data_IF_363561108534
#
_entry.id   IF_363561108534
#
_cell.length_a   1.000
_cell.length_b   1.000
_cell.length_c   1.000
_cell.angle_alpha   90.00
_cell.angle_beta   90.00
_cell.angle_gamma   90.00
#
_symmetry.space_group_name_H-M   'P 1'
#
loop_
_entity.id
_entity.type
_entity.pdbx_description
1 polymer ?
#
# COMPACT_ATOMS: atom_id res chain seq x y z
N UNK A 1 -21.98 -18.23 5.28
CA UNK A 1 -21.42 -17.35 4.26
C UNK A 1 -21.99 -16.15 4.48
N UNK A 2 -20.73 -15.65 4.73
CA UNK A 2 -21.34 -14.10 5.96
C UNK A 2 -20.38 -13.02 4.40
N UNK A 3 -21.25 -11.83 4.00
CA UNK A 3 -20.59 -10.91 3.58
C UNK A 3 -19.68 -10.94 2.81
N UNK A 4 -18.36 -10.96 2.64
CA UNK A 4 -16.98 -10.75 2.71
C UNK A 4 -17.04 -9.27 2.54
N UNK A 5 -16.73 -8.72 4.14
CA UNK A 5 -16.98 -7.98 4.60
C UNK A 5 -15.52 -6.62 4.34
N UNK A 6 -15.90 -5.78 3.19
CA UNK A 6 -14.60 -5.52 2.93
C UNK A 6 -15.03 -4.23 4.17
N UNK A 7 -13.39 -3.43 4.75
CA UNK A 7 -13.91 -2.38 5.60
C UNK A 7 -14.60 -1.28 5.36
N UNK A 8 -15.54 -0.72 6.56
CA UNK A 8 -16.26 0.01 6.37
C UNK A 8 -15.64 1.23 5.61
N UNK A 9 -16.29 2.12 4.90
CA UNK A 9 -15.78 3.30 4.16
C UNK A 9 -15.09 4.58 4.50
N UNK A 10 -15.77 4.84 6.68
CA UNK A 10 -15.05 5.10 6.91
C UNK A 10 -13.60 5.22 7.24
N UNK A 11 -13.30 3.81 7.43
CA UNK A 11 -12.46 3.36 7.58
C UNK A 11 -11.01 3.31 6.60
N UNK A 12 -11.47 2.94 4.94
CA UNK A 12 -11.15 2.69 3.95
C UNK A 12 -10.65 4.83 3.76
N UNK A 13 -11.40 5.46 3.89
CA UNK A 13 -10.85 6.91 3.84
C UNK A 13 -10.31 7.38 4.44
N UNK A 14 -10.14 6.69 6.00
CA UNK A 14 -8.91 6.86 7.16
C UNK A 14 -7.73 6.47 6.98
N UNK A 15 -7.87 5.45 6.10
CA UNK A 15 -6.37 5.34 5.94
C UNK A 15 -5.79 5.67 4.47
N UNK A 16 -6.15 5.81 3.45
CA UNK A 16 -6.45 6.40 2.39
C UNK A 16 -5.39 8.30 2.94
N UNK A 17 -6.31 8.95 3.78
CA UNK A 17 -5.93 10.40 4.22
C UNK A 17 -4.51 9.99 5.14
N UNK A 18 -4.40 9.32 5.93
CA UNK A 18 -3.40 8.90 6.17
C UNK A 18 -1.61 8.01 5.60
N UNK A 19 -2.08 7.53 4.88
CA UNK A 19 -1.01 7.13 3.28
C UNK A 19 -0.59 8.59 2.57
N UNK A 20 -2.09 8.59 2.36
CA UNK A 20 -1.44 10.16 1.09
C UNK A 20 -0.58 11.05 1.76
N UNK A 21 -1.26 11.35 3.62
CA UNK A 21 -0.50 12.57 4.15
C UNK A 21 1.06 11.77 4.36
N UNK A 22 1.21 10.64 4.88
CA UNK A 22 2.79 9.89 5.21
C UNK A 22 3.17 10.00 3.49
N UNK A 23 2.77 9.73 2.68
CA UNK A 23 3.62 9.92 1.78
C UNK A 23 3.92 10.83 0.93
N UNK A 24 3.22 11.86 1.02
CA UNK A 24 3.67 13.56 0.85
C UNK A 24 4.47 13.85 1.59
N UNK A 25 5.19 13.66 2.93
CA UNK A 25 5.60 13.90 3.94
C UNK A 25 7.04 13.13 3.90
N UNK A 26 6.45 11.99 3.12
CA UNK A 26 8.42 11.17 3.05
C UNK A 26 8.81 11.18 1.77
N UNK A 27 7.90 11.64 0.28
CA UNK A 27 8.08 11.57 -1.21
C UNK A 27 7.60 12.99 -1.51
N UNK A 28 8.30 14.29 -1.26
CA UNK A 28 7.81 15.63 -1.96
C UNK A 28 7.60 15.11 -3.28
N UNK A 29 8.24 14.03 -3.80
CA UNK A 29 8.13 13.91 -5.70
C UNK A 29 7.07 13.35 -5.92
N UNK A 30 5.97 12.29 -4.62
CA UNK A 30 4.74 12.47 -4.91
C UNK A 30 3.52 12.98 -5.24
N UNK A 31 2.73 13.39 -6.68
CA UNK A 31 1.53 14.10 -5.89
C UNK A 31 0.51 13.53 -5.37
N UNK A 32 0.16 12.11 -5.23
CA UNK A 32 -0.68 11.07 -4.31
C UNK A 32 -0.30 10.22 -4.14
N UNK A 33 -0.97 9.18 -3.40
CA UNK A 33 -0.84 7.92 -3.01
C UNK A 33 -2.48 7.85 -3.23
N UNK A 34 -2.51 6.28 -4.23
CA UNK A 34 -4.00 6.35 -4.42
C UNK A 34 -3.66 4.99 -3.91
N UNK A 35 -5.39 4.63 -3.35
CA UNK A 35 -5.46 3.50 -2.42
C UNK A 35 -6.84 2.71 -3.20
N UNK A 36 -6.79 1.53 -3.67
CA UNK A 36 -7.84 0.92 -4.44
C UNK A 36 -8.78 0.00 -3.64
N UNK A 37 -9.61 -0.23 -2.91
CA UNK A 37 -10.35 -1.32 -2.34
C UNK A 37 -11.22 -2.29 -3.32
N UNK A 38 -10.86 -3.37 -3.38
CA UNK A 38 -11.83 -4.42 -4.16
C UNK A 38 -11.80 -5.92 -3.55
N UNK A 39 -12.61 -6.00 -3.42
CA UNK A 39 -12.63 -7.57 -2.81
C UNK A 39 -12.22 -7.83 -1.56
N UNK A 40 -12.24 -6.98 -0.64
CA UNK A 40 -10.93 -7.60 0.55
C UNK A 40 -9.51 -6.94 0.18
N UNK A 41 -8.64 -6.56 -0.65
CA UNK A 41 -7.63 -6.25 -1.18
C UNK A 41 -7.61 -4.53 -1.69
N UNK A 42 -6.51 -4.09 -0.67
CA UNK A 42 -6.47 -2.59 -0.40
C UNK A 42 -5.44 -2.42 -1.87
N UNK A 43 -5.32 -2.38 -2.79
CA UNK A 43 -4.20 -1.77 -3.95
C UNK A 43 -3.32 -0.53 -3.72
N UNK A 44 -2.24 -0.32 -3.75
CA UNK A 44 -1.70 1.14 -3.21
C UNK A 44 -1.05 1.55 -4.30
N UNK A 45 -0.98 2.35 -5.04
CA UNK A 45 -0.19 2.92 -5.91
C UNK A 45 0.40 4.43 -5.53
N UNK A 46 1.12 4.74 -6.02
CA UNK A 46 2.05 6.13 -5.97
C UNK A 46 2.04 6.52 -7.68
N UNK A 47 1.18 8.33 -7.11
CA UNK A 47 1.12 8.68 -8.04
C UNK A 47 1.97 10.07 -8.27
N UNK A 48 2.48 9.87 -9.38
CA UNK A 48 3.99 10.82 -9.51
C UNK A 48 3.54 12.16 -11.00
N UNK A 49 4.07 12.51 -10.83
CA UNK A 49 4.10 13.97 -11.98
C UNK A 49 4.21 13.30 -13.38
N UNK A 50 3.49 13.83 -14.32
CA UNK A 50 3.98 13.49 -15.78
C UNK A 50 2.83 12.14 -16.15
N UNK A 51 1.45 12.29 -15.30
CA UNK A 51 0.75 10.79 -15.43
C UNK A 51 1.31 9.69 -14.82
N UNK A 52 2.55 9.29 -14.35
CA UNK A 52 3.09 7.95 -14.06
C UNK A 52 2.32 7.44 -12.86
N UNK A 53 1.81 6.44 -12.50
CA UNK A 53 1.39 5.32 -11.36
C UNK A 53 2.08 4.29 -11.36
N UNK A 54 3.01 4.23 -10.35
CA UNK A 54 3.84 3.00 -9.96
C UNK A 54 2.58 2.25 -9.05
N UNK A 55 2.56 1.16 -9.07
CA UNK A 55 1.96 0.43 -7.97
C UNK A 55 3.10 -0.32 -7.35
N UNK A 56 2.84 0.38 -5.56
CA UNK A 56 3.70 -0.09 -4.61
C UNK A 56 3.28 -1.25 -4.09
N UNK A 57 2.24 -1.81 -3.25
CA UNK A 57 1.76 -2.90 -2.56
C UNK A 57 0.37 -3.07 -2.86
N UNK A 58 0.22 -4.03 -2.47
CA UNK A 58 -0.82 -4.82 -1.94
C UNK A 58 -1.42 -4.72 -0.56
N UNK A 59 -2.72 -4.88 0.08
CA UNK A 59 -2.96 -5.13 1.57
C UNK A 59 -4.30 -5.68 1.27
N UNK A 60 -3.98 -6.96 1.79
CA UNK A 60 -5.37 -8.13 2.28
C UNK A 60 -6.17 -8.09 3.23
N UNK A 61 -6.92 -7.68 3.59
CA UNK A 61 -7.87 -7.75 4.66
C UNK A 61 -8.12 -9.22 5.19
N UNK A 62 -7.27 -9.50 6.00
CA UNK A 62 -7.67 -11.15 6.66
C UNK A 62 -8.75 -11.54 7.93
N UNK A 63 -9.45 -10.03 8.16
CA UNK A 63 -10.31 -10.30 9.04
C UNK A 63 -10.19 -9.80 10.77
N UNK A 64 -8.95 -9.43 10.68
CA UNK A 64 -8.05 -8.78 11.67
C UNK A 64 -8.05 -7.35 11.67
N UNK A 65 -8.54 -6.09 12.46
CA UNK A 65 -8.07 -4.79 12.25
C UNK A 65 -6.82 -4.73 12.26
N UNK A 66 -5.88 -5.06 12.75
CA UNK A 66 -5.10 -4.64 13.16
C UNK A 66 -3.80 -5.50 11.98
N UNK A 67 -4.14 -6.58 11.55
CA UNK A 67 -2.79 -7.15 10.50
C UNK A 67 -3.76 -6.76 9.09
N UNK A 68 -3.06 -6.39 8.27
CA UNK A 68 -3.70 -6.65 6.99
C UNK A 68 -2.34 -7.58 5.99
N UNK A 69 -2.51 -8.53 5.19
CA UNK A 69 -1.47 -9.09 4.82
C UNK A 69 -0.81 -8.52 3.38
N UNK A 70 0.65 -8.59 3.68
CA UNK A 70 1.39 -7.44 2.82
C UNK A 70 1.59 -8.56 1.74
N UNK A 71 1.62 -7.89 0.28
CA UNK A 71 2.27 -8.04 -0.85
C UNK A 71 3.02 -6.87 -1.41
N UNK A 72 4.10 -6.86 -1.55
CA UNK A 72 4.96 -6.16 -1.82
C UNK A 72 4.83 -6.55 -3.88
N UNK A 73 4.74 -5.77 -4.34
CA UNK A 73 4.68 -5.31 -5.75
C UNK A 73 6.45 -5.35 -6.62
N UNK A 74 6.44 -6.70 -7.41
CA UNK A 74 7.63 -6.83 -7.70
C UNK A 74 8.06 -6.37 -9.29
N UNK A 75 8.32 -5.33 -9.46
CA UNK A 75 8.89 -5.15 -11.16
C UNK A 75 9.65 -5.76 -11.94
N UNK A 76 10.42 -6.63 -11.13
CA UNK A 76 11.20 -7.46 -11.80
C UNK A 76 10.55 -8.72 -12.03
N UNK A 77 9.67 -9.40 -11.89
CA UNK A 77 8.46 -10.44 -11.91
C UNK A 77 7.27 -9.96 -12.34
N UNK A 78 6.28 -8.98 -12.54
CA UNK A 78 5.51 -8.06 -12.91
C UNK A 78 4.52 -8.76 -12.36
N UNK A 79 4.83 -8.77 -10.62
CA UNK A 79 3.81 -10.23 -9.79
C UNK A 79 3.92 -9.24 -7.88
N UNK A 80 3.18 -9.55 -7.46
CA UNK A 80 2.91 -9.47 -6.01
C UNK A 80 3.01 -10.75 -5.54
N UNK A 81 4.78 -11.20 -4.55
CA UNK A 81 5.21 -11.80 -3.64
C UNK A 81 4.75 -11.33 -2.00
N UNK A 82 4.23 -12.16 -1.30
CA UNK A 82 3.81 -11.62 0.58
C UNK A 82 5.29 -11.38 0.73
N UNK A 83 5.56 -10.47 1.25
CA UNK A 83 7.07 -10.11 1.80
C UNK A 83 5.99 -9.57 3.20
N UNK A 84 7.59 -10.18 3.88
CA UNK A 84 7.83 -10.00 5.68
C UNK A 84 8.07 -8.71 5.74
N UNK A 85 7.61 -7.75 6.46
CA UNK A 85 8.10 -6.36 7.04
C UNK A 85 8.97 -6.49 8.03
N UNK A 86 9.58 -5.31 8.34
CA UNK A 86 10.93 -5.37 8.78
C UNK A 86 10.92 -6.00 10.16
N UNK A 87 9.20 -5.68 10.95
CA UNK A 87 8.71 -5.89 12.01
C UNK A 87 8.86 -7.20 12.49
N UNK A 88 8.81 -8.67 11.12
CA UNK A 88 9.46 -9.89 11.53
C UNK A 88 8.13 -10.94 11.12
N UNK A 89 7.11 -9.71 10.79
CA UNK A 89 5.49 -10.51 10.32
C UNK A 89 5.16 -10.24 8.62
N UNK A 90 4.11 -11.04 8.15
CA UNK A 90 4.13 -11.18 6.74
C UNK A 90 2.49 -10.13 6.87
N UNK A 91 2.20 -9.42 7.99
CA UNK A 91 1.36 -7.77 7.84
C UNK A 91 1.69 -7.07 9.26
N UNK A 92 1.29 -6.16 8.77
CA UNK A 92 1.60 -5.13 9.87
C UNK A 92 0.75 -4.34 9.85
N UNK A 93 1.65 -2.61 9.87
CA UNK A 93 0.94 -1.38 9.76
C UNK A 93 0.76 -0.97 7.97
N UNK A 94 0.33 -0.40 7.81
CA UNK A 94 -0.02 0.00 6.20
C UNK A 94 0.96 1.30 6.11
N UNK A 95 1.32 2.17 6.93
CA UNK A 95 2.71 3.06 6.78
C UNK A 95 3.51 1.88 6.48
N UNK A 96 3.82 1.37 7.64
CA UNK A 96 5.58 0.71 7.19
C UNK A 96 5.00 -0.27 5.34
N UNK A 97 4.30 -0.68 5.77
CA UNK A 97 4.01 -1.28 3.88
C UNK A 97 3.95 -0.33 2.89
N UNK A 98 3.65 1.03 2.88
CA UNK A 98 4.34 1.77 2.47
C UNK A 98 5.75 2.52 2.05
N UNK A 99 6.07 2.44 3.28
CA UNK A 99 7.51 2.87 3.55
C UNK A 99 8.18 1.91 2.89
N UNK A 100 8.14 0.81 3.31
CA UNK A 100 8.72 -0.61 2.54
C UNK A 100 8.55 -0.39 1.07
N UNK A 101 7.29 0.05 0.79
CA UNK A 101 7.53 -0.09 -0.88
C UNK A 101 8.02 0.77 -1.50
N UNK A 102 7.76 2.30 -0.96
CA UNK A 102 7.66 3.26 -1.46
C UNK A 102 9.79 3.56 -1.51
N UNK A 103 10.27 3.10 -0.57
CA UNK A 103 11.82 3.10 -0.28
C UNK A 103 12.34 2.28 -1.48
N UNK A 104 11.58 1.42 -2.00
CA UNK A 104 12.03 0.21 -2.97
C UNK A 104 11.40 1.16 -4.73
N UNK A 105 10.56 1.64 -4.48
CA UNK A 105 9.87 2.14 -6.10
C UNK A 105 10.42 3.56 -6.48
N UNK A 106 10.05 4.83 -4.81
CA UNK A 106 10.14 5.83 -5.15
C UNK A 106 11.54 6.45 -4.67
N UNK A 107 12.65 5.69 -4.34
CA UNK A 107 13.66 5.97 -3.71
C UNK A 107 15.05 5.55 -4.53
N UNK A 108 14.51 4.50 -5.55
CA UNK A 108 15.61 3.93 -6.60
C UNK A 108 15.38 4.63 -8.00
N UNK A 109 14.45 5.75 -8.12
CA UNK A 109 14.45 7.12 -8.97
C UNK A 109 15.55 7.34 -8.89
N UNK A 110 16.52 7.32 -8.06
CA UNK A 110 17.52 8.54 -8.14
C UNK A 110 18.77 7.72 -8.67
N UNK A 111 18.73 7.18 -9.72
CA UNK A 111 20.00 6.86 -10.26
C UNK A 111 19.80 6.77 -11.73
#
# INVERSE_FOLDING_TARGET
>A
MGPCRSPPESMQHHLRQRLNRHGRERWPHVEAIAVRFRAGVAYVTAELPGDQSIPLCRLRFTGVLHTWGFALYLASSDSYKDNILPSGLPAGSLEEALDCAGDIYLNESTI
#
